data_IF_046905387582
#
_entry.id   IF_046905387582
#
_cell.length_a   1.000
_cell.length_b   1.000
_cell.length_c   1.000
_cell.angle_alpha   90.00
_cell.angle_beta   90.00
_cell.angle_gamma   90.00
#
_symmetry.space_group_name_H-M   'P 1'
#
loop_
_entity.id
_entity.type
_entity.pdbx_description
1 polymer ?
#
# COMPACT_ATOMS: atom_id res chain seq x y z
N UNK A 1 -36.45 -6.80 -14.09
CA UNK A 1 -36.01 -7.29 -12.66
C UNK A 1 -35.07 -8.51 -12.81
N UNK A 2 -33.40 -7.85 -13.23
CA UNK A 2 -32.47 -8.99 -13.26
C UNK A 2 -31.73 -8.20 -12.39
N UNK A 3 -31.62 -8.93 -10.86
CA UNK A 3 -30.57 -8.89 -9.69
C UNK A 3 -29.13 -9.60 -9.87
N UNK A 4 -28.39 -8.19 -10.54
CA UNK A 4 -27.46 -8.30 -10.75
C UNK A 4 -26.58 -9.51 -9.35
N UNK A 5 -26.22 -10.57 -9.29
CA UNK A 5 -25.46 -11.09 -8.77
C UNK A 5 -23.58 -10.95 -8.54
N UNK A 6 -23.54 -9.58 -8.54
CA UNK A 6 -22.02 -9.12 -8.75
C UNK A 6 -21.63 -8.67 -7.65
N UNK A 7 -22.29 -8.48 -6.73
CA UNK A 7 -21.46 -7.30 -5.45
C UNK A 7 -21.77 -7.95 -4.31
N UNK A 8 -21.16 -9.34 -3.97
CA UNK A 8 -20.88 -10.19 -3.35
C UNK A 8 -19.21 -9.88 -2.17
N UNK A 9 -18.85 -9.65 -2.99
CA UNK A 9 -17.12 -9.67 -2.19
C UNK A 9 -16.35 -8.14 -2.51
N UNK A 10 -17.60 -6.80 -2.37
CA UNK A 10 -16.20 -5.94 -2.27
C UNK A 10 -16.43 -4.58 -1.21
N UNK A 11 -17.39 -5.68 -0.22
CA UNK A 11 -17.34 -4.58 1.20
C UNK A 11 -16.64 -5.08 2.12
N UNK A 12 -15.92 -6.23 2.28
CA UNK A 12 -15.23 -6.18 3.16
C UNK A 12 -13.88 -5.86 3.55
N UNK A 13 -13.71 -4.79 4.60
CA UNK A 13 -12.54 -3.61 4.55
C UNK A 13 -11.24 -5.19 4.80
N UNK A 14 -11.50 -6.13 5.71
CA UNK A 14 -10.34 -7.73 5.65
C UNK A 14 -10.15 -7.92 4.59
N UNK A 15 -10.90 -7.83 3.65
CA UNK A 15 -10.36 -8.16 1.87
C UNK A 15 -9.73 -7.14 1.32
N UNK A 16 -10.04 -5.92 1.41
CA UNK A 16 -9.31 -5.00 0.71
C UNK A 16 -7.89 -4.81 1.53
N UNK A 17 -7.34 -5.13 2.86
CA UNK A 17 -6.15 -5.09 3.56
C UNK A 17 -5.58 -6.64 3.37
N UNK A 18 -5.88 -7.44 3.19
CA UNK A 18 -5.29 -8.91 2.42
C UNK A 18 -5.22 -8.72 1.28
N UNK A 19 -5.65 -8.07 0.02
CA UNK A 19 -5.28 -8.04 -1.24
C UNK A 19 -4.04 -6.95 -1.26
N UNK A 20 -4.16 -5.64 -0.53
CA UNK A 20 -3.06 -4.84 -0.19
C UNK A 20 -1.73 -5.45 0.36
N UNK A 21 -2.01 -6.41 0.95
CA UNK A 21 -0.76 -6.97 1.68
C UNK A 21 -0.23 -7.83 0.61
N UNK A 22 -1.01 -8.70 0.01
CA UNK A 22 -0.74 -9.78 -1.24
C UNK A 22 -0.28 -9.43 -2.30
N UNK A 23 -0.34 -8.01 -2.80
CA UNK A 23 -0.16 -6.90 -3.31
C UNK A 23 1.26 -6.76 -3.33
N UNK A 24 1.85 -5.82 -2.11
CA UNK A 24 2.63 -5.44 -1.29
C UNK A 24 3.96 -6.73 -1.22
N UNK A 25 3.92 -7.41 -0.91
CA UNK A 25 4.82 -9.37 -1.56
C UNK A 25 5.21 -9.33 -2.51
N UNK A 26 4.11 -9.20 -3.05
CA UNK A 26 4.29 -9.54 -4.93
C UNK A 26 5.73 -8.51 -5.49
N UNK A 27 5.22 -7.15 -4.96
CA UNK A 27 6.01 -6.07 -5.31
C UNK A 27 7.35 -6.00 -5.17
N UNK A 28 7.69 -6.49 -3.63
CA UNK A 28 8.83 -6.24 -3.38
C UNK A 28 9.50 -7.60 -3.42
N UNK A 29 9.23 -8.71 -3.82
CA UNK A 29 9.60 -10.02 -4.46
C UNK A 29 10.03 -9.93 -5.79
N UNK A 30 8.92 -9.50 -6.64
CA UNK A 30 9.37 -9.47 -8.24
C UNK A 30 9.22 -8.52 -9.18
N UNK A 31 8.83 -7.60 -8.50
CA UNK A 31 8.61 -5.95 -9.38
C UNK A 31 9.54 -5.14 -8.10
N UNK A 32 10.84 -5.08 -8.26
CA UNK A 32 12.27 -4.65 -7.41
C UNK A 32 11.62 -2.67 -8.63
N UNK A 33 12.19 -2.62 -9.42
CA UNK A 33 12.14 -1.31 -10.61
C UNK A 33 11.38 -0.95 -9.95
N UNK A 34 10.06 -1.49 -9.95
CA UNK A 34 8.86 -0.85 -9.76
C UNK A 34 8.59 -0.31 -8.19
N UNK A 35 9.38 -0.67 -7.53
CA UNK A 35 9.35 -0.49 -5.88
C UNK A 35 10.18 0.82 -6.00
N UNK A 36 11.43 0.21 -6.19
CA UNK A 36 12.91 1.48 -6.42
C UNK A 36 12.13 2.65 -7.20
N UNK A 37 11.59 2.81 -8.20
CA UNK A 37 11.01 4.06 -8.93
C UNK A 37 10.07 4.66 -8.30
N UNK A 38 9.13 3.94 -7.89
CA UNK A 38 8.02 4.63 -6.57
C UNK A 38 8.86 4.97 -5.06
N UNK A 39 9.89 4.54 -4.96
CA UNK A 39 10.61 4.87 -3.66
C UNK A 39 11.33 6.65 -4.05
N UNK A 40 11.97 6.21 -4.96
CA UNK A 40 12.14 7.69 -5.90
C UNK A 40 11.48 8.93 -5.94
N UNK A 41 10.17 8.59 -6.22
CA UNK A 41 9.06 9.70 -6.28
C UNK A 41 8.44 9.74 -4.94
N UNK A 42 8.63 9.44 -4.17
CA UNK A 42 8.02 9.16 -2.50
C UNK A 42 8.54 10.42 -2.03
N UNK A 43 7.97 10.96 -1.26
CA UNK A 43 7.99 11.94 -1.20
C UNK A 43 7.71 12.09 0.73
N UNK A 44 7.94 13.06 1.29
CA UNK A 44 7.22 12.91 3.01
C UNK A 44 8.23 11.70 4.13
N UNK A 45 7.64 11.67 4.84
CA UNK A 45 8.42 10.99 6.15
C UNK A 45 7.20 10.26 6.94
N UNK A 46 7.78 8.80 7.43
CA UNK A 46 6.93 8.74 8.42
C UNK A 46 6.56 9.10 9.38
N UNK A 47 5.26 9.17 10.02
CA UNK A 47 5.27 9.92 11.30
C UNK A 47 4.87 9.00 12.29
N UNK A 48 4.84 7.67 12.13
CA UNK A 48 4.89 6.21 12.98
C UNK A 48 3.47 6.36 13.59
N UNK A 49 2.51 6.75 12.67
CA UNK A 49 0.69 6.49 12.95
C UNK A 49 0.23 5.35 13.21
N UNK A 50 1.11 4.38 12.80
CA UNK A 50 0.73 2.74 13.14
C UNK A 50 -0.32 2.17 12.88
N UNK A 51 -0.94 2.68 11.70
CA UNK A 51 -2.14 2.40 10.79
C UNK A 51 -1.63 1.27 10.09
N UNK A 52 -0.75 1.42 9.70
CA UNK A 52 0.45 0.41 8.77
C UNK A 52 0.56 -0.93 9.54
N UNK A 53 0.84 -0.56 10.61
CA UNK A 53 0.57 -1.82 11.25
C UNK A 53 -0.41 -2.46 11.84
N UNK A 54 -1.78 -2.21 11.61
CA UNK A 54 -2.63 -2.61 11.96
C UNK A 54 -4.00 -2.93 10.98
N UNK A 55 -3.18 -2.66 9.50
CA UNK A 55 -4.36 -3.15 8.69
C UNK A 55 -4.98 -4.19 8.07
N UNK A 56 -4.28 -5.15 8.30
CA UNK A 56 -4.46 -6.77 7.93
C UNK A 56 -4.99 -7.39 9.68
N UNK A 57 -3.53 -7.34 10.52
CA UNK A 57 -3.77 -7.73 11.21
C UNK A 57 -2.80 -7.02 12.62
N UNK A 58 -2.85 -7.05 13.67
CA UNK A 58 -1.81 -6.00 14.93
C UNK A 58 -1.02 -6.74 15.02
N UNK A 59 0.34 -6.03 14.05
CA UNK A 59 1.78 -6.28 14.37
C UNK A 59 2.24 -6.35 15.81
N UNK A 60 2.89 -7.27 15.98
CA UNK A 60 3.22 -7.40 17.90
C UNK A 60 4.40 -6.59 17.48
N UNK A 61 4.88 -5.43 17.05
CA UNK A 61 5.77 -4.67 17.03
C UNK A 61 5.13 -3.23 17.58
N UNK A 62 3.96 -3.48 17.26
CA UNK A 62 2.75 -2.06 17.92
C UNK A 62 2.80 -1.94 18.94
N UNK A 63 3.12 -0.69 19.90
CA UNK A 63 2.93 -0.12 20.88
C UNK A 63 1.35 -0.21 21.41
N UNK A 64 0.90 0.21 22.48
CA UNK A 64 -0.38 0.70 23.07
C UNK A 64 -0.12 2.42 22.83
N UNK A 65 0.81 2.80 22.08
CA UNK A 65 1.04 4.89 21.82
C UNK A 65 0.38 4.80 21.05
N UNK A 66 0.40 3.55 19.64
CA UNK A 66 0.39 3.51 18.53
C UNK A 66 1.63 3.78 17.50
N UNK A 67 3.06 3.41 18.06
CA UNK A 67 4.60 3.56 17.65
C UNK A 67 4.92 2.31 17.51
N UNK A 68 5.87 2.28 15.88
CA UNK A 68 6.25 1.04 15.58
C UNK A 68 7.56 0.85 16.65
N UNK A 69 7.79 -0.27 17.31
CA UNK A 69 9.40 -0.49 17.99
C UNK A 69 9.98 -1.03 17.39
N UNK A 70 10.06 -1.65 16.20
CA UNK A 70 10.97 -2.10 15.45
C UNK A 70 11.40 -0.96 13.94
N UNK A 71 10.88 0.44 14.38
CA UNK A 71 11.43 1.24 13.76
C UNK A 71 12.54 1.71 13.80
N UNK A 72 13.35 2.13 12.56
CA UNK A 72 14.96 2.62 12.61
C UNK A 72 15.58 1.17 13.32
N UNK A 73 15.47 -0.35 13.72
CA UNK A 73 15.79 -0.86 13.61
C UNK A 73 15.55 -2.35 12.82
N UNK A 74 14.96 -3.65 13.18
CA UNK A 74 14.68 -4.66 12.12
C UNK A 74 13.46 -4.75 11.76
N UNK A 75 12.79 -4.00 11.02
CA UNK A 75 12.13 -4.05 10.13
C UNK A 75 11.65 -4.51 9.08
N UNK A 76 11.13 -5.84 8.61
CA UNK A 76 11.11 -6.27 7.63
C UNK A 76 10.93 -5.09 6.27
N UNK A 77 11.66 -5.65 4.80
CA UNK A 77 11.68 -5.17 3.61
C UNK A 77 10.39 -4.66 3.19
N UNK A 78 9.27 -5.26 3.54
CA UNK A 78 7.84 -4.56 3.41
C UNK A 78 7.51 -3.60 4.37
N UNK A 79 7.61 -3.79 5.04
CA UNK A 79 7.80 -2.92 6.17
C UNK A 79 8.68 -1.36 5.50
N UNK A 80 9.78 -1.69 5.42
CA UNK A 80 11.01 -0.86 4.89
C UNK A 80 10.29 0.53 3.75
N UNK A 81 9.84 -0.59 2.43
CA UNK A 81 9.13 0.02 1.52
C UNK A 81 7.93 0.82 1.90
N UNK A 82 7.32 0.30 2.59
CA UNK A 82 5.68 0.79 2.89
C UNK A 82 5.95 2.51 2.99
N UNK A 83 5.07 3.22 2.44
CA UNK A 83 3.99 2.51 1.64
C UNK A 83 4.77 2.60 0.11
N UNK A 84 4.40 1.39 -1.00
CA UNK A 84 4.92 1.51 -1.78
C UNK A 84 4.45 1.92 -2.81
N UNK A 85 3.30 2.74 -3.15
CA UNK A 85 2.89 3.49 -4.10
C UNK A 85 1.27 4.05 -3.35
N UNK A 86 0.52 5.34 -4.34
CA UNK A 86 -0.54 5.93 -3.30
C UNK A 86 -1.78 4.78 -3.27
N UNK A 87 -1.83 3.77 -3.73
CA UNK A 87 -2.84 2.81 -3.03
C UNK A 87 -2.71 2.43 -1.50
N UNK A 88 -1.48 2.31 -1.65
CA UNK A 88 -0.88 2.22 -0.34
C UNK A 88 -1.06 3.22 1.28
N UNK A 89 -1.01 4.66 0.35
CA UNK A 89 -1.53 5.74 1.40
C UNK A 89 -3.11 6.14 1.18
N UNK A 90 -3.84 5.09 0.45
CA UNK A 90 -5.16 5.65 0.08
C UNK A 90 -5.81 4.14 1.07
N UNK A 91 -4.98 3.56 1.20
CA UNK A 91 -5.42 1.90 2.09
C UNK A 91 -5.21 2.44 3.67
N UNK A 92 -4.36 3.64 3.67
CA UNK A 92 -4.49 3.65 5.40
C UNK A 92 -5.39 5.16 5.36
N UNK A 93 -5.76 5.74 4.02
CA UNK A 93 -6.70 6.53 4.52
C UNK A 93 -8.16 5.74 5.01
N UNK A 94 -8.99 4.89 4.54
CA UNK A 94 -9.93 4.53 3.82
C UNK A 94 -9.82 3.43 5.61
N UNK A 95 -8.94 2.98 6.10
CA UNK A 95 -8.46 2.38 7.68
C UNK A 95 -8.63 3.99 8.79
N UNK A 96 -9.28 4.91 8.00
CA UNK A 96 -9.09 6.09 9.23
C UNK A 96 -7.75 6.96 9.58
N UNK A 97 -6.80 6.50 8.81
CA UNK A 97 -4.91 7.21 8.98
C UNK A 97 -4.87 8.35 8.53
N UNK A 98 -3.81 9.23 8.42
CA UNK A 98 -2.87 9.84 7.65
C UNK A 98 -1.99 9.50 7.65
N UNK A 99 -1.05 8.99 6.53
CA UNK A 99 0.20 8.73 6.18
C UNK A 99 1.19 10.03 5.90
N UNK A 100 1.71 10.38 6.51
CA UNK A 100 3.01 11.34 6.60
C UNK A 100 4.15 11.22 4.78
N UNK A 101 3.43 10.15 3.95
CA UNK A 101 4.35 10.25 2.63
C UNK A 101 3.29 10.75 1.87
N UNK A 102 3.57 11.13 0.72
CA UNK A 102 2.47 11.11 -0.60
C UNK A 102 3.54 10.95 -1.69
N UNK A 103 2.64 10.25 -2.78
CA UNK A 103 2.95 10.24 -4.52
C UNK A 103 2.95 11.55 -5.43
N UNK A 104 3.40 12.07 -6.28
CA UNK A 104 2.63 13.14 -7.21
C UNK A 104 2.05 12.51 -7.87
N UNK A 105 0.75 12.58 -8.24
CA UNK A 105 -0.30 12.08 -9.35
C UNK A 105 0.55 12.08 -10.56
N UNK A 106 1.00 10.37 -10.98
CA UNK A 106 1.41 9.84 -12.13
C UNK A 106 0.57 9.57 -12.75
N UNK A 107 0.52 10.03 -13.62
CA UNK A 107 -0.85 9.42 -14.98
C UNK A 107 -0.58 8.30 -15.42
N UNK A 108 -0.93 6.94 -14.73
CA UNK A 108 -0.17 6.13 -14.70
C UNK A 108 -1.32 4.95 -15.55
N UNK A 109 -1.88 5.44 -16.70
CA UNK A 109 -2.54 5.08 -17.62
C UNK A 109 -2.51 4.58 -18.86
N UNK A 110 -1.46 5.61 -19.50
CA UNK A 110 -1.08 6.05 -20.84
C UNK A 110 -0.11 5.01 -21.63
N UNK A 111 1.14 5.53 -21.26
CA UNK A 111 2.09 4.65 -22.12
C UNK A 111 2.80 3.21 -22.06
N UNK A 112 1.88 2.69 -21.38
CA UNK A 112 2.10 0.63 -21.10
C UNK A 112 1.02 0.49 -22.46
N UNK A 113 -0.09 0.94 -22.80
CA UNK A 113 -1.00 0.23 -23.90
C UNK A 113 -0.89 1.18 -25.13
N UNK A 114 0.14 2.11 -25.19
CA UNK A 114 0.52 3.13 -26.96
C UNK A 114 1.61 1.99 -27.64
N UNK A 115 2.40 1.05 -26.36
CA UNK A 115 3.66 0.95 -27.16
C UNK A 115 3.63 -0.58 -28.17
N UNK A 116 2.55 -1.21 -27.52
CA UNK A 116 2.41 -2.88 -28.45
C UNK A 116 1.08 -2.90 -29.11
N UNK A 117 0.60 -1.68 -29.64
CA UNK A 117 -0.54 -1.54 -30.24
C UNK A 117 -0.47 -1.06 -31.48
N UNK A 118 0.63 -0.30 -31.80
CA UNK A 118 0.71 1.08 -33.21
C UNK A 118 1.98 0.86 -33.99
N UNK A 119 2.27 -0.07 -34.60
CA UNK A 119 3.30 -0.53 -35.77
C UNK A 119 2.62 -1.71 -36.19
#
# INVERSE_FOLDING_TARGET
MLCSVRTGCANSRVGLHFIGKARRLLLVHYRKDYVRRQLSERQGACRQCGICCNLLFTCPMLTNEGRCLAYGTCRPQACKVFPVDQRDVEEVRLAGGQCGYCFKEQEQEQEQRQELGGG
#
